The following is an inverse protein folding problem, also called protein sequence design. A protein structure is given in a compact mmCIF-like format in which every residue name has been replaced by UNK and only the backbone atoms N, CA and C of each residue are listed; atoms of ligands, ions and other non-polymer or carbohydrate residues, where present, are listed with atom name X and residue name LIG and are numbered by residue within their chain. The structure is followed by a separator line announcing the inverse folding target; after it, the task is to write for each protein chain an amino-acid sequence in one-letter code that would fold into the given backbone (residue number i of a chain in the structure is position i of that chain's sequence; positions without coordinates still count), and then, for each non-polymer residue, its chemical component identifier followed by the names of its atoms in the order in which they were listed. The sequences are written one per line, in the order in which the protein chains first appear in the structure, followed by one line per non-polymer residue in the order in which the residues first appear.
data_IF_364905000403
#
_entry.id   IF_364905000403
#
_cell.length_a   1.000
_cell.length_b   1.000
_cell.length_c   1.000
_cell.angle_alpha   90.00
_cell.angle_beta   90.00
_cell.angle_gamma   90.00
#
_symmetry.space_group_name_H-M   'P 1'
#
loop_
_entity.id
_entity.type
_entity.pdbx_description
1 polymer ?
#
# COMPACT_ATOMS: atom_id res chain seq x y z
N UNK A 1 9.44 -5.81 -0.65
CA UNK A 1 9.85 -3.90 -0.21
C UNK A 1 11.03 -3.00 -1.22
N UNK A 2 10.77 -2.32 -2.30
CA UNK A 2 11.48 -1.86 -3.43
C UNK A 2 12.26 -1.01 -2.79
N UNK A 3 12.19 -0.23 -1.74
CA UNK A 3 13.08 1.07 -1.24
C UNK A 3 13.83 0.04 0.14
N UNK A 4 14.79 0.63 0.23
CA UNK A 4 15.62 1.01 1.69
C UNK A 4 14.82 1.08 2.93
N UNK A 5 15.18 0.94 4.04
CA UNK A 5 14.75 1.75 5.21
C UNK A 5 15.71 3.18 5.71
N UNK A 6 16.52 3.42 5.11
CA UNK A 6 17.80 4.21 5.35
C UNK A 6 16.67 5.46 4.26
N UNK A 7 16.07 4.57 3.28
CA UNK A 7 15.72 5.97 2.21
C UNK A 7 14.36 6.33 2.88
N UNK A 8 13.82 5.68 3.34
CA UNK A 8 12.09 6.13 4.30
C UNK A 8 12.59 6.93 5.01
N UNK A 9 13.76 6.65 5.97
CA UNK A 9 13.90 7.69 6.81
C UNK A 9 14.38 9.38 6.54
N UNK A 10 15.84 8.99 5.43
CA UNK A 10 15.83 9.94 4.45
C UNK A 10 14.86 11.15 4.16
N UNK A 11 13.97 10.81 3.51
CA UNK A 11 12.88 11.24 3.47
C UNK A 11 11.47 11.41 4.27
N UNK A 12 11.93 11.07 5.61
CA UNK A 12 11.49 11.68 7.19
C UNK A 12 9.81 10.78 6.63
N UNK A 13 9.37 9.72 6.11
CA UNK A 13 8.17 9.22 6.12
C UNK A 13 7.55 8.96 7.36
N UNK A 14 5.99 8.96 7.83
CA UNK A 14 5.51 8.87 8.74
C UNK A 14 5.51 7.40 9.08
N UNK A 15 4.69 6.35 9.78
CA UNK A 15 4.32 5.15 9.97
C UNK A 15 3.86 4.74 8.95
N UNK A 16 2.69 5.30 8.92
CA UNK A 16 1.63 5.00 8.39
C UNK A 16 2.49 5.08 6.62
N UNK A 17 3.17 5.65 6.01
CA UNK A 17 3.60 5.78 5.23
C UNK A 17 4.63 4.90 4.80
N UNK A 18 4.97 4.12 5.48
CA UNK A 18 6.37 2.95 5.50
C UNK A 18 5.44 1.85 4.74
N UNK A 19 4.74 1.51 4.24
CA UNK A 19 4.07 0.70 3.49
C UNK A 19 4.84 0.21 2.33
N UNK A 20 3.98 -1.06 1.75
CA UNK A 20 4.68 -1.63 0.20
C UNK A 20 4.64 -0.65 -0.86
N UNK A 21 4.05 0.25 -1.10
CA UNK A 21 3.67 1.41 -1.90
C UNK A 21 4.69 2.74 -1.62
N UNK A 22 5.56 2.93 -0.81
CA UNK A 22 6.63 3.17 -0.05
C UNK A 22 7.61 3.94 -0.89
N UNK A 23 7.95 3.05 -2.01
CA UNK A 23 8.33 3.00 -3.42
C UNK A 23 8.02 4.20 -4.92
N UNK A 24 6.67 4.73 -4.16
CA UNK A 24 5.58 5.57 -5.51
C UNK A 24 6.32 7.09 -4.32
N UNK A 25 6.05 6.87 -3.50
CA UNK A 25 5.51 7.84 -2.63
C UNK A 25 7.10 9.02 -2.88
N UNK A 26 8.16 7.93 -2.70
CA UNK A 26 9.48 8.85 -2.80
C UNK A 26 9.39 9.95 -3.97
N UNK A 27 9.08 8.84 -5.18
CA UNK A 27 9.22 10.10 -6.59
C UNK A 27 8.15 10.99 -6.18
N UNK A 28 7.05 10.70 -5.80
CA UNK A 28 5.73 11.69 -5.92
C UNK A 28 6.54 13.46 -5.12
N UNK A 29 6.88 12.20 -3.89
CA UNK A 29 7.80 13.67 -2.78
C UNK A 29 8.62 14.75 -3.93
N UNK A 30 9.68 13.91 -4.47
CA UNK A 30 10.45 14.79 -4.81
C UNK A 30 10.04 15.51 -6.11
N UNK A 31 8.71 15.20 -6.70
CA UNK A 31 7.97 15.66 -8.00
C UNK A 31 7.46 17.01 -7.52
N UNK A 32 6.89 16.94 -6.23
CA UNK A 32 6.35 18.27 -5.72
C UNK A 32 7.32 18.93 -5.14
N UNK A 33 8.61 18.92 -4.72
CA UNK A 33 9.60 19.75 -3.72
C UNK A 33 10.13 20.47 -5.50
N UNK A 34 10.25 19.72 -6.49
CA UNK A 34 10.62 20.16 -7.92
C UNK A 34 9.78 21.00 -8.65
N UNK A 35 8.15 21.23 -8.45
CA UNK A 35 7.64 21.88 -9.08
C UNK A 35 6.45 22.62 -8.37
N UNK A 36 6.87 22.72 -6.80
CA UNK A 36 6.15 23.62 -6.05
C UNK A 36 6.54 25.40 -6.71
N UNK A 37 5.24 25.97 -6.52
CA UNK A 37 4.14 25.99 -5.84
C UNK A 37 3.03 24.61 -6.90
N UNK A 38 3.26 24.13 -8.10
CA UNK A 38 2.21 24.12 -9.35
C UNK A 38 2.20 22.75 -9.07
N UNK A 39 2.68 21.96 -8.12
CA UNK A 39 3.20 20.76 -7.69
C UNK A 39 1.50 19.69 -7.84
N UNK A 40 0.58 20.76 -7.74
CA UNK A 40 -0.32 19.83 -8.07
C UNK A 40 -0.82 19.45 -9.16
N UNK A 41 -0.68 19.61 -10.54
CA UNK A 41 -0.99 19.73 -11.74
C UNK A 41 0.53 18.59 -12.39
N UNK A 42 1.15 19.41 -11.98
CA UNK A 42 2.81 18.48 -12.67
C UNK A 42 3.09 17.64 -12.59
N UNK A 43 2.74 17.17 -11.00
CA UNK A 43 3.03 15.84 -10.30
C UNK A 43 1.88 14.68 -10.78
N UNK A 44 0.71 14.63 -11.45
CA UNK A 44 0.14 13.83 -11.34
C UNK A 44 0.36 12.40 -12.08
N UNK A 45 1.21 12.14 -12.65
CA UNK A 45 1.61 10.78 -12.80
C UNK A 45 2.09 9.80 -11.90
N UNK A 46 2.79 10.56 -10.90
CA UNK A 46 3.26 10.03 -10.28
C UNK A 46 2.32 9.80 -8.80
N UNK A 47 1.45 11.00 -8.66
CA UNK A 47 0.36 10.67 -7.94
C UNK A 47 -0.76 9.26 -8.38
N UNK A 48 -1.23 9.20 -9.23
CA UNK A 48 -1.67 7.89 -9.80
C UNK A 48 -1.26 6.83 -9.45
N UNK A 49 0.03 6.73 -10.08
CA UNK A 49 1.11 5.63 -9.65
C UNK A 49 0.85 4.84 -8.39
N UNK A 50 0.90 6.25 -7.33
CA UNK A 50 0.96 5.88 -6.07
C UNK A 50 -0.50 5.89 -5.61
N UNK A 51 -1.70 5.97 -6.08
CA UNK A 51 -2.69 6.14 -5.53
C UNK A 51 -3.35 4.67 -5.98
N UNK A 52 -3.08 4.33 -7.11
CA UNK A 52 -3.51 2.63 -8.04
C UNK A 52 -2.81 1.94 -7.01
N UNK A 53 -1.19 1.83 -6.43
CA UNK A 53 -0.90 0.64 -5.84
C UNK A 53 -1.36 0.95 -4.55
N UNK A 54 -1.80 2.01 -3.47
CA UNK A 54 -2.35 1.85 -2.35
C UNK A 54 -3.56 1.15 -2.25
N UNK A 55 -4.71 1.52 -4.01
CA UNK A 55 -5.77 0.88 -3.75
C UNK A 55 -5.91 -1.17 -3.91
N UNK A 56 -4.34 -1.29 -4.56
CA UNK A 56 -4.20 -2.66 -5.13
C UNK A 56 -3.55 -3.12 -4.14
N UNK A 57 -3.23 -2.53 -2.99
CA UNK A 57 -3.06 -2.82 -1.55
C UNK A 57 -3.94 -3.24 -0.65
N UNK A 58 -5.17 -2.65 -0.60
CA UNK A 58 -6.25 -2.32 -0.10
C UNK A 58 -7.26 -3.38 -0.03
N UNK A 59 -7.38 -3.53 -2.23
CA UNK A 59 -8.12 -5.03 -2.21
C UNK A 59 -7.48 -6.18 -1.52
N UNK A 60 -6.18 -6.15 -1.57
CA UNK A 60 -5.24 -7.32 -1.30
C UNK A 60 -5.47 -7.68 -0.43
N UNK A 61 -5.82 -6.42 0.81
CA UNK A 61 -6.04 -6.92 2.34
C UNK A 61 -7.68 -7.32 2.78
N UNK A 62 -8.17 -6.80 1.88
CA UNK A 62 -9.97 -7.67 1.62
C UNK A 62 -9.78 -8.99 0.72
N UNK A 63 -9.02 -9.20 0.49
CA UNK A 63 -9.18 -10.71 0.07
C UNK A 63 -8.41 -11.71 0.85
N UNK A 64 -7.55 -10.92 1.73
CA UNK A 64 -7.10 -11.76 2.62
C UNK A 64 -8.12 -11.97 4.06
N UNK A 65 -8.50 -11.00 4.60
CA UNK A 65 -9.62 -11.21 4.93
C UNK A 65 -10.64 -11.94 4.70
N UNK A 66 -11.56 -12.61 3.48
CA UNK A 66 -12.31 -13.50 2.47
C UNK A 66 -12.09 -14.38 2.80
N UNK A 67 -10.48 -14.99 2.67
CA UNK A 67 -9.71 -15.99 2.34
C UNK A 67 -10.00 -16.40 3.59
N UNK A 68 -9.35 -15.80 5.15
CA UNK A 68 -9.17 -16.54 6.61
C UNK A 68 -10.72 -16.38 6.59
N UNK A 69 -11.54 -15.84 6.37
CA UNK A 69 -13.25 -15.93 6.70
C UNK A 69 -13.65 -17.54 5.89
N UNK A 70 -13.49 -17.98 5.13
CA UNK A 70 -13.98 -18.90 4.01
C UNK A 70 -12.68 -20.44 4.68
N UNK A 71 -11.60 -20.30 5.29
CA UNK A 71 -11.13 -21.27 5.70
C UNK A 71 -11.69 -21.99 6.92
N UNK A 72 -11.98 -20.52 8.18
CA UNK A 72 -11.97 -20.93 9.20
C UNK A 72 -14.17 -21.41 9.22
N UNK A 73 -14.79 -21.39 8.52
CA UNK A 73 -16.09 -22.05 7.84
C UNK A 73 -15.59 -23.14 6.94
N UNK A 74 -14.81 -23.73 6.81
CA UNK A 74 -14.10 -24.96 6.24
C UNK A 74 -13.72 -26.01 7.30
N UNK A 75 -13.11 -25.20 7.85
CA UNK A 75 -12.42 -25.57 9.33
C UNK A 75 -13.86 -26.34 10.60
N UNK A 76 -14.97 -25.30 10.48
CA UNK A 76 -15.70 -25.40 11.16
C UNK A 76 -16.73 -26.98 10.36
N UNK A 77 -17.30 -26.38 9.59
CA UNK A 77 -17.57 -27.89 8.67
C UNK A 77 -16.69 -29.31 8.74
N UNK A 78 -15.66 -29.21 8.71
CA UNK A 78 -14.57 -30.42 8.94
C UNK A 78 -14.63 -30.90 10.56
N UNK A 79 -14.92 -29.96 11.40
CA UNK A 79 -14.74 -30.23 12.65
C UNK A 79 -16.46 -30.91 12.90
N UNK A 80 -17.38 -30.19 12.52
CA UNK A 80 -18.63 -30.79 12.43
C UNK A 80 -18.66 -32.10 12.15
N UNK A 81 -18.24 -32.63 10.81
CA UNK A 81 -18.32 -33.84 10.58
C UNK A 81 -17.78 -34.94 10.60
N UNK A 82 -16.80 -34.72 11.80
CA UNK A 82 -15.57 -35.69 12.53
C UNK A 82 -15.79 -35.61 13.54
N UNK A 83 -17.05 -35.04 14.21
CA UNK A 83 -17.82 -35.14 15.68
C UNK A 83 -18.62 -36.49 15.34
#
# INVERSE_FOLDING_TARGET
MKVSWEEMDQFKLKPGQRDYCAHLLIPLLKCQRADAPFAGHLCDTERAARDKCEYDDYIMRIKEFERERRLLMRKQRKEASAA
#
